data_IF_638183365735
#
_entry.id   IF_638183365735
#
_cell.length_a   1.000
_cell.length_b   1.000
_cell.length_c   1.000
_cell.angle_alpha   90.00
_cell.angle_beta   90.00
_cell.angle_gamma   90.00
#
_symmetry.space_group_name_H-M   'P 1'
#
loop_
_entity.id
_entity.type
_entity.pdbx_description
1 polymer ?
#
# COMPACT_ATOMS: atom_id res chain seq x y z
N UNK A 1 28.69 15.95 62.99
CA UNK A 1 27.49 14.90 62.44
C UNK A 1 26.39 14.94 61.63
N UNK A 2 25.94 15.66 61.96
CA UNK A 2 24.58 16.53 61.22
C UNK A 2 24.91 16.87 59.80
N UNK A 3 25.80 17.19 59.13
CA UNK A 3 26.11 18.03 57.82
C UNK A 3 26.49 16.69 57.20
N UNK A 4 26.72 15.59 57.22
CA UNK A 4 27.02 14.31 56.46
C UNK A 4 25.49 13.51 56.02
N UNK A 5 24.86 12.82 57.01
CA UNK A 5 23.40 12.72 56.61
C UNK A 5 22.08 13.36 55.99
N UNK A 6 22.37 15.07 55.64
CA UNK A 6 22.03 15.87 54.98
C UNK A 6 22.31 15.53 53.42
N UNK A 7 23.54 15.58 53.50
CA UNK A 7 24.11 15.42 52.26
C UNK A 7 24.08 13.75 51.76
N UNK A 8 23.75 13.21 52.38
CA UNK A 8 23.30 11.05 52.09
C UNK A 8 22.27 11.43 51.47
N UNK A 9 21.52 12.20 52.12
CA UNK A 9 19.95 12.32 51.50
C UNK A 9 19.35 13.21 50.62
N UNK A 10 20.57 14.02 50.29
CA UNK A 10 20.14 14.55 48.97
C UNK A 10 20.68 13.89 47.72
N UNK A 11 22.11 13.02 48.64
CA UNK A 11 22.26 12.20 47.09
C UNK A 11 21.04 11.25 46.52
N UNK A 12 20.50 10.35 47.40
CA UNK A 12 19.53 9.75 47.39
C UNK A 12 18.54 10.04 46.81
N UNK A 13 17.93 11.15 47.06
CA UNK A 13 16.88 12.28 46.14
C UNK A 13 17.17 12.25 44.86
N UNK A 14 18.36 13.27 44.83
CA UNK A 14 19.00 13.28 42.86
C UNK A 14 19.22 12.20 42.47
N UNK A 15 19.75 10.69 43.05
CA UNK A 15 19.25 9.65 42.30
C UNK A 15 18.40 8.84 41.44
N UNK A 16 17.02 9.23 43.07
CA UNK A 16 16.04 8.93 42.55
C UNK A 16 15.44 9.57 41.07
N UNK A 17 15.71 10.73 41.53
CA UNK A 17 15.17 11.75 39.91
C UNK A 17 15.71 11.26 39.04
N UNK A 18 17.23 11.56 38.83
CA UNK A 18 18.13 11.09 37.71
C UNK A 18 17.18 9.48 37.35
N UNK A 19 16.93 8.44 38.27
CA UNK A 19 16.71 7.06 37.58
C UNK A 19 14.81 7.30 36.95
N UNK A 20 14.08 8.57 37.71
CA UNK A 20 13.10 8.12 36.69
C UNK A 20 12.78 9.21 35.48
N UNK A 21 14.09 10.08 35.06
CA UNK A 21 13.87 10.75 34.05
C UNK A 21 14.63 9.84 33.08
N UNK A 22 15.22 9.03 33.76
CA UNK A 22 15.89 7.53 32.35
C UNK A 22 14.48 7.17 31.92
N UNK A 23 13.60 6.98 33.09
CA UNK A 23 12.78 5.62 32.68
C UNK A 23 11.80 6.42 31.75
N UNK A 24 11.63 7.80 31.90
CA UNK A 24 10.64 8.44 30.90
C UNK A 24 10.96 8.64 30.03
N UNK A 25 12.49 9.18 29.82
CA UNK A 25 13.03 8.92 28.79
C UNK A 25 12.78 8.00 27.48
N UNK A 26 12.92 6.56 28.38
CA UNK A 26 13.02 5.24 27.68
C UNK A 26 11.61 5.16 27.09
N UNK A 27 10.55 5.41 27.90
CA UNK A 27 9.04 5.10 27.55
C UNK A 27 8.65 6.15 26.38
N UNK A 28 9.08 7.52 26.61
CA UNK A 28 8.88 8.99 25.51
C UNK A 28 9.15 8.62 23.62
N UNK A 29 10.88 7.69 24.07
CA UNK A 29 11.45 7.24 22.94
C UNK A 29 10.52 5.55 22.48
N UNK A 30 10.03 4.98 23.01
CA UNK A 30 9.54 3.70 22.91
C UNK A 30 8.12 3.92 21.96
N UNK A 31 7.49 5.25 22.68
CA UNK A 31 6.19 5.59 22.13
C UNK A 31 6.65 6.48 20.91
N UNK A 32 7.95 7.15 20.85
CA UNK A 32 8.08 8.11 19.61
C UNK A 32 8.24 6.83 18.13
N UNK A 33 8.95 5.83 18.33
CA UNK A 33 8.97 4.71 17.56
C UNK A 33 7.66 4.00 17.81
N UNK A 34 6.95 4.07 18.48
CA UNK A 34 5.40 3.20 18.20
C UNK A 34 4.86 4.05 17.10
N UNK A 35 5.22 5.67 16.88
CA UNK A 35 4.52 6.23 16.21
C UNK A 35 5.20 6.39 14.63
N UNK A 36 6.11 5.84 14.24
CA UNK A 36 7.10 6.01 13.20
C UNK A 36 6.42 5.40 12.07
N UNK A 37 5.47 6.38 11.41
CA UNK A 37 5.83 5.61 9.95
C UNK A 37 5.91 4.56 9.48
N UNK A 38 4.16 4.22 9.11
CA UNK A 38 4.25 2.28 9.06
C UNK A 38 4.21 2.64 7.33
N UNK A 39 5.60 2.51 6.75
CA UNK A 39 5.70 3.47 5.63
C UNK A 39 5.05 4.49 5.09
N UNK A 40 5.49 4.75 3.45
CA UNK A 40 4.33 5.27 2.70
C UNK A 40 3.51 4.85 1.79
N UNK A 41 2.18 6.03 1.49
CA UNK A 41 1.82 5.68 1.31
C UNK A 41 1.47 6.95 -0.43
N UNK A 42 0.78 5.98 -1.56
CA UNK A 42 0.28 7.14 -3.00
C UNK A 42 -0.95 6.55 -3.14
N UNK A 43 -1.29 7.59 -3.60
CA UNK A 43 -2.90 7.49 -3.81
C UNK A 43 -2.93 7.52 -5.67
N UNK A 44 -3.71 6.67 -6.24
CA UNK A 44 -3.79 6.94 -8.20
C UNK A 44 -5.00 6.87 -8.41
N UNK A 45 -5.79 7.88 -8.66
CA UNK A 45 -6.90 7.95 -9.21
C UNK A 45 -7.48 8.03 -10.82
N UNK A 46 -8.07 7.78 -10.86
CA UNK A 46 -8.66 7.53 -12.44
C UNK A 46 -9.82 9.22 -12.30
N UNK A 47 -10.58 9.23 -11.34
CA UNK A 47 -12.01 9.47 -10.87
C UNK A 47 -11.71 8.99 -9.48
N UNK A 48 -12.85 9.47 -8.97
CA UNK A 48 -13.17 9.06 -7.06
C UNK A 48 -13.80 7.65 -7.03
N UNK A 49 -14.26 7.20 -7.87
CA UNK A 49 -14.69 5.34 -7.50
C UNK A 49 -13.47 4.78 -8.21
N UNK A 50 -12.49 5.08 -8.83
CA UNK A 50 -11.65 4.20 -9.36
C UNK A 50 -10.48 4.58 -9.41
N UNK A 51 -10.26 4.64 -7.88
CA UNK A 51 -9.13 4.84 -7.11
C UNK A 51 -8.36 3.44 -6.29
N UNK A 52 -6.84 3.68 -6.11
CA UNK A 52 -5.92 2.21 -5.37
C UNK A 52 -4.93 3.18 -4.49
N UNK A 53 -4.80 2.80 -3.28
CA UNK A 53 -3.79 2.99 -2.49
C UNK A 53 -2.63 2.04 -2.85
N UNK A 54 -1.59 2.30 -2.88
CA UNK A 54 0.09 1.77 -3.08
C UNK A 54 0.64 2.18 -1.77
N UNK A 55 0.82 1.19 -0.69
CA UNK A 55 1.22 1.23 0.37
C UNK A 55 2.57 0.33 0.56
N UNK A 56 3.70 1.10 0.76
CA UNK A 56 4.93 0.72 0.71
C UNK A 56 5.33 0.65 2.48
N UNK A 57 5.26 -0.53 2.99
CA UNK A 57 5.98 -0.67 4.26
C UNK A 57 6.90 -0.56 4.58
N UNK A 58 7.67 0.04 6.25
CA UNK A 58 8.93 0.21 5.97
C UNK A 58 9.78 -1.40 6.08
N UNK A 59 8.82 -2.56 6.27
CA UNK A 59 9.46 -3.64 6.02
C UNK A 59 9.56 -4.66 5.08
N UNK A 60 9.44 -3.67 3.73
CA UNK A 60 9.64 -4.00 2.54
C UNK A 60 8.59 -4.35 1.63
N UNK A 61 7.19 -5.13 2.38
CA UNK A 61 6.07 -5.26 2.08
C UNK A 61 5.29 -4.20 1.51
N UNK A 62 4.74 -4.49 -0.32
CA UNK A 62 3.63 -3.47 -0.60
C UNK A 62 2.57 -4.15 -1.05
N UNK A 63 1.31 -3.24 -0.19
CA UNK A 63 -0.03 -3.02 -0.36
C UNK A 63 -0.64 -2.37 -1.30
N UNK A 64 -1.60 -3.07 -2.14
CA UNK A 64 -2.40 -2.46 -3.18
C UNK A 64 -3.72 -2.56 -2.74
N UNK A 65 -4.49 -1.15 -2.42
CA UNK A 65 -6.05 -1.28 -1.89
C UNK A 65 -6.83 -0.80 -2.44
N UNK A 66 -8.00 -1.39 -2.75
CA UNK A 66 -9.05 -0.34 -3.59
C UNK A 66 -9.24 1.19 -2.82
N UNK A 67 -9.27 2.15 -3.34
CA UNK A 67 -9.92 3.28 -2.81
C UNK A 67 -8.57 3.88 -1.99
N UNK A 68 -9.16 4.99 -1.66
CA UNK A 68 -8.19 5.65 -0.38
C UNK A 68 -8.00 5.08 0.77
N UNK A 69 -6.97 4.66 1.23
CA UNK A 69 -6.95 3.76 2.47
C UNK A 69 -5.99 4.55 2.97
N UNK A 70 -6.37 5.60 4.03
CA UNK A 70 -5.48 6.70 5.12
C UNK A 70 -4.94 5.79 6.20
N UNK A 71 -6.11 4.56 6.35
CA UNK A 71 -5.14 4.38 8.10
C UNK A 71 -4.33 3.25 8.09
N UNK A 72 -3.35 3.55 9.30
CA UNK A 72 -2.37 3.11 9.28
C UNK A 72 -2.40 1.37 9.78
N UNK A 73 -3.18 0.84 9.91
CA UNK A 73 -3.53 -0.65 10.57
C UNK A 73 -3.50 -1.20 9.20
N UNK A 74 -3.50 -2.90 9.31
CA UNK A 74 -3.25 -3.72 8.36
C UNK A 74 -4.58 -3.85 7.52
N UNK A 75 -4.47 -3.99 6.18
CA UNK A 75 -6.27 -3.87 5.28
C UNK A 75 -6.74 -4.87 5.98
N UNK A 76 -7.97 -4.46 6.35
CA UNK A 76 -9.40 -5.42 6.70
C UNK A 76 -9.84 -5.69 5.31
N UNK A 77 -9.85 -5.27 4.20
CA UNK A 77 -10.43 -4.96 3.16
C UNK A 77 -9.63 -5.93 1.84
N UNK A 78 -10.16 -5.97 0.70
CA UNK A 78 -9.21 -6.67 -0.61
C UNK A 78 -8.11 -5.92 -0.32
N UNK A 79 -6.61 -6.88 -0.80
CA UNK A 79 -5.74 -6.29 -0.89
C UNK A 79 -4.80 -6.93 -2.07
N UNK A 80 -4.01 -6.26 -2.86
CA UNK A 80 -2.87 -7.11 -3.31
C UNK A 80 -1.57 -7.13 -2.48
N UNK A 81 -0.83 -8.14 -1.78
CA UNK A 81 0.57 -7.89 -0.96
C UNK A 81 1.24 -8.21 -2.25
N UNK A 82 2.69 -7.69 -2.57
CA UNK A 82 3.81 -7.64 -3.43
C UNK A 82 4.83 -7.28 -3.13
N UNK A 83 6.29 -7.00 -3.72
CA UNK A 83 7.19 -6.44 -3.72
C UNK A 83 7.34 -5.20 -4.63
N UNK A 84 8.56 -4.67 -3.73
CA UNK A 84 8.43 -3.05 -4.07
C UNK A 84 8.70 -3.02 -5.81
N UNK A 85 9.70 -4.20 -6.65
CA UNK A 85 9.99 -4.37 -8.04
C UNK A 85 9.17 -4.87 -8.64
N UNK A 86 8.21 -4.93 -8.37
CA UNK A 86 6.51 -5.48 -9.26
C UNK A 86 5.66 -4.61 -9.76
N UNK A 87 5.92 -4.84 -11.58
CA UNK A 87 4.60 -3.68 -12.12
C UNK A 87 3.91 -4.38 -12.33
N UNK A 88 2.52 -4.25 -11.87
CA UNK A 88 1.04 -4.32 -12.56
C UNK A 88 0.22 -3.70 -13.04
N UNK A 89 -0.56 -3.80 -14.20
CA UNK A 89 -1.79 -3.23 -14.64
C UNK A 89 -2.50 -3.53 -13.93
N UNK A 90 -3.73 -2.43 -13.48
CA UNK A 90 -4.93 -2.70 -12.48
C UNK A 90 -6.21 -1.80 -13.99
N UNK A 91 -7.39 -3.07 -14.32
CA UNK A 91 -8.22 -2.73 -14.94
C UNK A 91 -9.35 -1.98 -14.45
N UNK A 92 -10.32 -1.18 -14.46
CA UNK A 92 -11.18 -0.89 -13.81
C UNK A 92 -12.54 -1.08 -15.38
N UNK A 93 -13.52 -1.31 -15.63
CA UNK A 93 -14.71 -1.53 -16.62
C UNK A 93 -15.71 -1.14 -15.89
N UNK A 94 -16.53 -0.59 -17.14
CA UNK A 94 -18.11 0.05 -16.54
C UNK A 94 -18.94 -1.06 -17.10
N UNK A 95 -18.57 -2.47 -17.75
CA UNK A 95 -19.22 -3.50 -17.73
C UNK A 95 -19.91 -4.16 -16.43
N UNK A 96 -21.45 -3.94 -16.73
CA UNK A 96 -21.92 -4.49 -15.34
C UNK A 96 -21.71 -5.77 -15.00
N UNK A 97 -20.80 -6.99 -15.59
CA UNK A 97 -20.20 -8.00 -15.44
C UNK A 97 -19.05 -7.77 -14.36
N UNK A 98 -18.28 -6.91 -14.46
CA UNK A 98 -16.98 -6.24 -13.67
C UNK A 98 -17.07 -5.43 -13.08
N UNK A 99 -18.84 -4.94 -12.71
CA UNK A 99 -18.64 -4.27 -11.39
C UNK A 99 -18.15 -5.22 -9.83
N UNK A 100 -17.44 -3.38 -9.43
CA UNK A 100 -16.84 -3.79 -7.62
C UNK A 100 -15.37 -5.07 -8.40
N UNK A 101 -15.15 -5.28 -9.70
CA UNK A 101 -13.96 -5.67 -10.11
C UNK A 101 -12.86 -5.18 -10.25
N UNK A 102 -11.42 -5.16 -10.06
CA UNK A 102 -10.14 -4.74 -10.51
C UNK A 102 -9.58 -5.93 -10.75
N UNK A 103 -9.46 -5.86 -12.20
CA UNK A 103 -8.83 -7.01 -12.76
C UNK A 103 -6.92 -6.77 -12.41
N UNK A 104 -6.83 -7.72 -12.56
CA UNK A 104 -5.14 -7.64 -12.10
C UNK A 104 -4.29 -8.54 -13.22
N UNK A 105 -3.22 -7.47 -13.82
CA UNK A 105 -2.05 -8.42 -15.10
C UNK A 105 -0.83 -8.12 -14.65
N UNK A 106 -0.55 -9.61 -14.11
CA UNK A 106 0.78 -9.39 -14.52
C UNK A 106 1.61 -8.79 -15.35
N UNK A 107 3.00 -7.89 -15.32
CA UNK A 107 4.06 -7.22 -16.31
C UNK A 107 5.21 -7.91 -15.67
N UNK A 108 5.19 -8.32 -14.74
CA UNK A 108 6.13 -9.08 -14.07
C UNK A 108 7.17 -8.06 -13.40
N UNK A 109 8.71 -8.60 -12.62
CA UNK A 109 9.23 -7.69 -11.97
C UNK A 109 10.64 -7.60 -12.33
N UNK A 110 11.50 -6.55 -11.99
CA UNK A 110 12.80 -6.41 -12.12
C UNK A 110 14.00 -7.71 -11.89
N UNK A 111 13.35 -8.45 -10.67
CA UNK A 111 14.63 -9.17 -9.94
C UNK A 111 13.92 -10.68 -11.07
N UNK A 112 13.26 -11.56 -11.48
CA UNK A 112 13.16 -12.40 -12.62
C UNK A 112 12.14 -12.71 -13.26
N UNK A 113 11.17 -11.16 -13.67
CA UNK A 113 10.29 -11.17 -14.55
C UNK A 113 9.44 -12.64 -14.18
N UNK A 114 9.30 -12.40 -13.04
CA UNK A 114 8.51 -13.75 -12.58
C UNK A 114 7.10 -12.93 -11.27
N UNK A 115 5.91 -13.62 -11.26
CA UNK A 115 4.66 -13.08 -10.40
C UNK A 115 5.35 -13.45 -8.86
N UNK A 116 5.47 -11.90 -8.71
CA UNK A 116 5.82 -11.99 -7.05
C UNK A 116 4.41 -11.40 -6.52
N UNK A 117 3.29 -11.50 -6.51
CA UNK A 117 2.39 -11.00 -5.61
C UNK A 117 1.13 -12.22 -5.83
N UNK A 118 0.32 -11.53 -4.24
CA UNK A 118 -0.58 -12.58 -3.93
C UNK A 118 -1.74 -12.06 -3.94
N UNK A 119 -3.05 -12.22 -4.37
CA UNK A 119 -4.27 -11.64 -3.94
C UNK A 119 -5.30 -11.99 -3.02
N UNK A 120 -5.49 -11.25 -2.06
CA UNK A 120 -6.60 -11.41 -0.61
C UNK A 120 -7.38 -10.69 -0.73
N UNK A 121 -8.48 -11.53 -1.65
CA UNK A 121 -10.27 -11.00 -1.40
C UNK A 121 -10.74 -11.24 0.26
N UNK A 122 -11.40 -10.26 0.45
CA UNK A 122 -12.38 -10.20 1.57
C UNK A 122 -13.82 -10.19 1.41
N UNK A 123 -14.67 -11.89 1.46
CA UNK A 123 -15.71 -11.54 0.94
C UNK A 123 -16.70 -10.58 1.73
N UNK A 124 -16.70 -10.09 2.30
CA UNK A 124 -17.49 -8.24 2.97
C UNK A 124 -16.64 -7.49 2.36
N UNK A 125 -16.29 -7.62 1.20
CA UNK A 125 -15.78 -5.78 1.26
C UNK A 125 -16.38 -6.27 -0.52
N UNK A 126 -16.86 -5.09 -0.37
CA UNK A 126 -17.62 -4.24 -2.07
C UNK A 126 -16.31 -4.58 -3.30
N UNK A 127 -15.42 -3.89 -2.84
CA UNK A 127 -13.89 -4.28 -4.19
C UNK A 127 -13.56 -5.80 -4.41
N UNK A 128 -13.15 -6.13 -5.26
CA UNK A 128 -12.57 -7.50 -5.44
C UNK A 128 -11.50 -7.43 -6.69
N UNK A 129 -10.13 -8.18 -5.93
CA UNK A 129 -9.64 -8.22 -7.21
C UNK A 129 -9.54 -9.53 -7.75
N UNK A 130 -9.43 -9.63 -9.25
CA UNK A 130 -9.45 -11.12 -10.17
C UNK A 130 -8.33 -11.03 -10.97
N UNK A 131 -7.50 -12.35 -10.95
CA UNK A 131 -6.19 -12.15 -11.96
C UNK A 131 -6.73 -12.37 -13.40
N UNK A 132 -6.15 -11.47 -13.74
CA UNK A 132 -6.37 -11.49 -15.57
C UNK A 132 -5.84 -12.57 -16.01
N UNK A 133 -7.20 -13.26 -17.26
CA UNK A 133 -6.70 -14.14 -18.13
C UNK A 133 -7.30 -14.39 -19.43
N UNK A 134 -6.63 -14.08 -20.56
CA UNK A 134 -6.95 -14.31 -21.80
C UNK A 134 -8.54 -14.71 -22.06
N UNK A 135 -8.45 -16.43 -21.23
CA UNK A 135 -9.85 -16.61 -21.87
C UNK A 135 -11.11 -15.69 -20.92
N UNK A 136 -11.18 -15.57 -19.84
CA UNK A 136 -12.08 -14.65 -19.04
C UNK A 136 -12.20 -12.96 -19.41
N UNK A 137 -10.99 -12.52 -19.65
CA UNK A 137 -11.44 -10.73 -19.60
C UNK A 137 -11.25 -10.62 -20.84
N UNK A 138 -10.36 -11.06 -22.08
CA UNK A 138 -9.20 -10.33 -23.13
C UNK A 138 -11.13 -10.04 -24.15
N UNK A 139 -11.85 -10.06 -24.12
CA UNK A 139 -13.07 -9.63 -24.92
C UNK A 139 -13.74 -8.62 -24.05
N UNK A 140 -14.09 -8.50 -22.82
CA UNK A 140 -14.45 -7.80 -22.36
C UNK A 140 -13.28 -6.29 -22.18
N UNK A 141 -12.05 -6.77 -21.93
CA UNK A 141 -11.27 -5.61 -21.59
C UNK A 141 -10.71 -4.44 -22.91
N UNK A 142 -10.75 -5.24 -23.63
CA UNK A 142 -10.10 -5.00 -25.20
C UNK A 142 -10.85 -4.77 -26.52
N UNK A 143 -10.55 -4.06 -27.60
CA UNK A 143 -11.35 -4.14 -28.76
C UNK A 143 -11.06 -5.56 -29.45
N UNK A 144 -12.14 -5.44 -30.37
CA UNK A 144 -11.59 -6.99 -31.14
C UNK A 144 -10.36 -7.25 -32.34
N UNK A 145 -10.27 -5.92 -32.67
CA UNK A 145 -8.89 -5.79 -32.90
C UNK A 145 -7.45 -5.36 -32.59
N UNK A 146 -7.73 -5.34 -31.00
CA UNK A 146 -6.60 -4.98 -30.17
C UNK A 146 -4.82 -5.90 -30.47
N UNK A 147 -4.24 -4.76 -30.82
CA UNK A 147 -2.78 -5.54 -31.16
C UNK A 147 -1.42 -4.85 -30.02
N UNK A 148 -2.14 -3.57 -29.50
CA UNK A 148 -1.36 -3.66 -28.43
C UNK A 148 -2.53 -3.18 -26.86
N UNK A 149 -1.32 -3.43 -26.02
CA UNK A 149 -2.09 -3.41 -24.60
C UNK A 149 -2.94 -2.00 -24.10
N UNK A 150 -2.22 -1.08 -24.87
CA UNK A 150 -3.47 -0.07 -24.95
C UNK A 150 -4.66 0.34 -25.31
N UNK A 151 -5.11 -0.89 -26.66
CA UNK A 151 -6.15 -0.81 -27.53
C UNK A 151 -7.18 -1.69 -26.26
N UNK A 152 -7.60 -0.99 -25.38
CA UNK A 152 -8.83 -1.21 -24.44
C UNK A 152 -10.14 -0.61 -25.09
N UNK A 153 -10.85 -1.63 -25.05
CA UNK A 153 -12.10 -0.88 -24.84
C UNK A 153 -12.63 0.39 -23.96
N UNK A 154 -13.84 1.11 -25.06
CA UNK A 154 -14.15 2.30 -24.42
C UNK A 154 -14.49 2.95 -22.58
N UNK A 155 -15.24 1.80 -22.42
CA UNK A 155 -16.09 1.80 -20.79
C UNK A 155 -14.69 1.22 -20.06
N UNK A 156 -13.55 0.62 -20.80
CA UNK A 156 -12.16 0.57 -19.97
C UNK A 156 -11.26 1.26 -19.65
N UNK A 157 -11.07 1.08 -18.28
CA UNK A 157 -9.70 2.23 -17.76
C UNK A 157 -8.56 2.01 -17.06
N UNK A 158 -7.61 2.04 -17.16
CA UNK A 158 -6.52 1.15 -16.20
C UNK A 158 -5.48 2.05 -15.73
N UNK A 159 -4.74 1.73 -14.32
CA UNK A 159 -3.52 2.36 -14.82
C UNK A 159 -2.31 1.00 -14.56
N UNK A 160 -1.46 1.52 -15.07
CA UNK A 160 -0.03 0.36 -15.12
C UNK A 160 0.93 1.09 -13.84
N UNK A 161 1.18 0.48 -13.36
CA UNK A 161 1.80 0.77 -11.79
C UNK A 161 3.08 0.33 -11.88
N UNK A 162 4.49 1.18 -11.44
CA UNK A 162 5.97 1.21 -11.37
C UNK A 162 5.44 1.35 -9.80
N UNK A 163 5.56 0.28 -8.97
CA UNK A 163 5.70 0.37 -7.79
C UNK A 163 7.00 0.80 -7.23
N UNK A 164 8.08 0.62 -7.69
CA UNK A 164 9.74 1.02 -7.16
C UNK A 164 9.63 2.54 -7.47
N UNK A 165 8.86 3.23 -8.66
CA UNK A 165 9.15 4.64 -8.92
C UNK A 165 8.00 5.31 -8.43
N UNK A 166 7.41 4.74 -7.78
CA UNK A 166 6.19 5.61 -6.78
C UNK A 166 5.44 6.53 -8.11
N UNK A 167 4.95 5.61 -9.20
CA UNK A 167 3.77 6.41 -10.36
C UNK A 167 3.04 5.15 -10.92
N UNK A 168 1.79 5.68 -11.59
CA UNK A 168 0.90 5.07 -11.96
C UNK A 168 0.94 6.07 -13.02
N UNK A 169 0.56 5.29 -14.37
CA UNK A 169 0.29 5.89 -15.99
C UNK A 169 -1.15 5.53 -16.20
N UNK A 170 -1.78 5.81 -16.77
CA UNK A 170 -3.43 5.79 -17.05
C UNK A 170 -3.39 5.32 -18.81
N UNK A 171 -4.80 5.60 -18.89
CA UNK A 171 -5.21 4.97 -20.57
C UNK A 171 -4.42 5.66 -21.50
N UNK A 172 -4.28 7.22 -20.79
CA UNK A 172 -3.68 7.79 -22.36
C UNK A 172 -2.52 8.23 -21.74
N UNK A 173 -1.53 7.55 -20.96
CA UNK A 173 -0.06 7.48 -21.11
C UNK A 173 0.21 8.94 -19.89
N UNK A 174 -0.98 9.73 -19.19
CA UNK A 174 -0.75 10.46 -18.75
C UNK A 174 -0.25 9.78 -17.24
N UNK A 175 0.97 10.59 -16.46
CA UNK A 175 1.49 9.75 -14.72
C UNK A 175 0.98 10.62 -14.06
N UNK A 176 0.83 9.85 -13.05
CA UNK A 176 -0.31 9.63 -11.69
C UNK A 176 0.81 9.75 -10.48
N UNK A 177 0.89 10.81 -9.64
CA UNK A 177 2.14 10.48 -8.73
C UNK A 177 0.97 10.61 -7.22
#
# INVERSE_FOLDING_TARGET
>A
MKRRNKAETNRTKMLKIAGIIVVLGFVFYSVINALTVDGVKSFYCLSDDKCITVWKRANGEVYIIPGRYETNNNPTVSYIRTINKQFLTLYFSDQKELSYKIIVRDEGNLESNQKRYTIKNNAQAEWQFLEYSDKNYKSILYKSNATKFKDVNEETDYLSISIEENYAIDKTGNKLN
#
